data_IF_730499508036
#
_entry.id   IF_730499508036
#
_cell.length_a   1.000
_cell.length_b   1.000
_cell.length_c   1.000
_cell.angle_alpha   90.00
_cell.angle_beta   90.00
_cell.angle_gamma   90.00
#
_symmetry.space_group_name_H-M   'P 1'
#
loop_
_entity.id
_entity.type
_entity.pdbx_description
1 polymer ?
#
# COMPACT_ATOMS: atom_id res chain seq x y z
N UNK A 1 11.34 -3.70 10.45
CA UNK A 1 11.99 -2.43 9.45
C UNK A 1 12.06 -1.86 10.95
N UNK A 2 13.42 -0.85 10.64
CA UNK A 2 13.77 0.07 11.82
C UNK A 2 13.15 1.63 11.03
N UNK A 3 12.61 2.50 12.33
CA UNK A 3 12.20 3.77 12.17
C UNK A 3 13.15 4.31 11.45
N UNK A 4 13.25 4.96 10.25
CA UNK A 4 13.90 5.80 9.27
C UNK A 4 13.50 6.38 8.55
N UNK A 5 13.42 6.57 7.39
CA UNK A 5 12.83 7.19 6.21
C UNK A 5 13.82 6.48 4.60
N UNK A 6 12.63 5.40 4.12
CA UNK A 6 13.42 4.57 3.25
C UNK A 6 12.52 5.50 2.15
N UNK A 7 14.19 5.99 0.83
CA UNK A 7 13.79 6.94 0.03
C UNK A 7 13.69 5.73 -1.19
N UNK A 8 12.81 6.05 -2.04
CA UNK A 8 12.99 4.79 -3.12
C UNK A 8 12.41 3.19 -3.50
N UNK A 9 12.72 3.10 -1.70
CA UNK A 9 12.57 1.67 -1.62
C UNK A 9 10.95 1.00 -2.15
N UNK A 10 10.85 0.77 -3.27
CA UNK A 10 9.52 0.13 -3.98
C UNK A 10 10.32 -1.49 -4.59
N UNK A 11 9.38 -1.91 -4.08
CA UNK A 11 9.62 -3.50 -4.41
C UNK A 11 7.93 -4.51 -4.41
N UNK A 12 8.38 -5.50 -5.26
CA UNK A 12 7.43 -6.57 -4.98
C UNK A 12 7.90 -7.49 -3.89
N UNK A 13 6.63 -7.83 -3.18
CA UNK A 13 6.28 -8.70 -1.85
C UNK A 13 5.84 -10.07 -2.69
N UNK A 14 6.71 -11.25 -2.99
CA UNK A 14 5.98 -11.97 -3.63
C UNK A 14 6.15 -13.08 -2.50
N UNK A 15 6.87 -13.39 -1.26
CA UNK A 15 6.74 -13.84 -0.42
C UNK A 15 5.93 -13.79 0.15
N UNK A 16 5.22 -15.40 0.87
CA UNK A 16 3.82 -14.98 1.23
C UNK A 16 4.01 -15.54 2.82
N UNK A 17 2.71 -15.13 3.66
CA UNK A 17 3.04 -15.36 5.32
C UNK A 17 3.71 -14.35 5.95
N UNK A 18 3.99 -13.31 5.39
CA UNK A 18 5.13 -12.48 5.78
C UNK A 18 4.39 -11.42 6.77
N UNK A 19 4.89 -11.09 8.32
CA UNK A 19 4.86 -9.51 8.83
C UNK A 19 5.75 -8.50 8.48
N UNK A 20 5.39 -7.55 7.49
CA UNK A 20 6.67 -6.55 7.57
C UNK A 20 6.12 -5.45 8.36
N UNK A 21 6.60 -5.20 9.24
CA UNK A 21 6.63 -4.06 10.83
C UNK A 21 7.65 -3.20 11.06
N UNK A 22 7.15 -2.33 10.95
CA UNK A 22 8.17 -1.06 11.58
C UNK A 22 7.90 -1.49 13.07
N UNK A 23 9.53 -0.89 13.75
CA UNK A 23 9.81 -0.82 15.10
C UNK A 23 11.05 0.10 15.53
N UNK A 24 10.83 0.59 17.05
CA UNK A 24 11.20 1.50 17.36
C UNK A 24 10.96 2.76 16.82
N UNK A 25 9.67 3.14 16.69
CA UNK A 25 9.12 4.27 15.74
C UNK A 25 8.15 3.78 14.36
N UNK A 26 7.89 4.97 13.47
CA UNK A 26 7.06 4.41 12.20
C UNK A 26 8.00 4.33 10.92
N UNK A 27 8.62 3.62 10.05
CA UNK A 27 9.39 4.08 9.24
C UNK A 27 8.34 4.51 8.32
N UNK A 28 9.24 5.54 7.77
CA UNK A 28 8.45 6.43 6.32
C UNK A 28 8.97 5.87 5.02
N UNK A 29 8.65 5.07 3.95
CA UNK A 29 8.19 4.82 2.96
C UNK A 29 7.97 5.74 1.60
N UNK A 30 8.78 6.12 0.90
CA UNK A 30 8.69 7.64 0.48
C UNK A 30 9.39 7.10 -1.40
N UNK A 31 8.18 7.00 -2.08
CA UNK A 31 8.47 6.89 -3.12
C UNK A 31 9.36 7.59 -3.88
N UNK A 32 9.39 7.99 -4.12
CA UNK A 32 10.95 9.61 -4.05
C UNK A 32 11.31 8.95 -5.46
N UNK A 33 9.74 9.79 -6.50
CA UNK A 33 9.89 9.45 -7.92
C UNK A 33 9.98 8.14 -8.22
N UNK A 34 10.29 7.07 -7.86
CA UNK A 34 9.68 5.60 -8.28
C UNK A 34 8.82 4.96 -7.86
N UNK A 35 8.85 4.01 -8.72
CA UNK A 35 7.61 3.00 -8.30
C UNK A 35 8.18 1.52 -9.13
N UNK A 36 7.59 0.55 -8.29
CA UNK A 36 7.40 -0.88 -8.77
C UNK A 36 6.95 -1.23 -10.02
N UNK A 37 7.06 -1.58 -10.92
CA UNK A 37 6.34 -2.42 -12.67
C UNK A 37 5.51 -1.08 -12.68
N UNK A 38 5.25 0.48 -12.46
CA UNK A 38 4.93 1.61 -12.58
C UNK A 38 3.26 1.64 -11.74
N UNK A 39 3.17 1.17 -10.82
CA UNK A 39 1.93 0.46 -10.26
C UNK A 39 2.10 1.12 -8.66
N UNK A 40 3.06 0.84 -8.06
CA UNK A 40 3.05 1.66 -6.51
C UNK A 40 4.56 1.74 -5.85
N UNK A 41 4.62 1.76 -4.95
CA UNK A 41 5.49 1.64 -4.06
C UNK A 41 6.06 0.54 -3.58
N UNK A 42 5.06 -0.56 -3.24
CA UNK A 42 4.73 -1.92 -2.57
C UNK A 42 4.10 -2.67 -3.59
N UNK A 43 4.17 -3.27 -4.44
CA UNK A 43 3.18 -4.32 -5.18
C UNK A 43 3.22 -6.02 -4.23
N UNK A 44 1.91 -6.21 -3.26
CA UNK A 44 2.14 -7.33 -2.34
C UNK A 44 1.24 -8.30 -3.44
N UNK A 45 1.77 -9.14 -4.13
CA UNK A 45 1.89 -10.26 -4.82
C UNK A 45 1.52 -12.03 -3.74
N UNK A 46 2.17 -11.74 -2.42
CA UNK A 46 2.19 -13.01 -1.47
C UNK A 46 0.71 -12.91 -1.07
N UNK A 47 0.48 -13.97 -0.05
CA UNK A 47 -0.84 -14.35 -0.02
C UNK A 47 -0.44 -14.44 1.26
N UNK A 48 -1.77 -13.68 2.50
CA UNK A 48 -1.10 -14.03 4.05
C UNK A 48 -0.20 -12.67 4.66
N UNK A 49 -0.32 -11.34 4.02
CA UNK A 49 0.18 -10.45 4.21
C UNK A 49 0.17 -9.41 4.97
N UNK A 50 0.95 -9.20 6.27
CA UNK A 50 0.49 -8.45 7.02
C UNK A 50 1.35 -7.06 6.72
N UNK A 51 0.96 -6.21 6.93
CA UNK A 51 1.87 -4.82 6.89
C UNK A 51 1.41 -3.91 8.07
N UNK A 52 2.23 -3.23 8.87
CA UNK A 52 2.23 -3.10 10.33
C UNK A 52 3.04 -1.83 10.62
N UNK A 53 2.25 -0.55 10.97
CA UNK A 53 2.94 0.79 11.54
C UNK A 53 4.09 0.69 10.83
N UNK A 54 4.17 1.60 9.66
CA UNK A 54 4.04 2.17 8.28
C UNK A 54 3.77 3.83 7.83
N UNK A 55 4.49 4.28 7.21
CA UNK A 55 3.94 5.17 6.80
C UNK A 55 4.30 5.78 5.02
N UNK A 56 3.68 5.64 4.47
CA UNK A 56 3.73 5.49 3.19
C UNK A 56 3.48 6.30 1.90
N UNK A 57 4.34 7.09 1.22
CA UNK A 57 3.98 8.09 0.31
C UNK A 57 4.39 8.54 -0.72
N UNK A 58 3.74 9.57 -1.56
CA UNK A 58 4.62 9.93 -3.11
C UNK A 58 4.23 9.42 -4.06
N UNK A 59 3.79 7.96 -3.94
CA UNK A 59 3.69 7.38 -4.95
C UNK A 59 2.90 8.06 -6.18
N UNK A 60 3.76 8.28 -7.36
CA UNK A 60 2.68 8.81 -8.86
C UNK A 60 3.68 7.90 -9.75
N UNK A 61 2.42 7.49 -10.57
CA UNK A 61 2.85 7.01 -11.65
C UNK A 61 2.55 7.63 -13.30
N UNK A 62 2.72 6.90 -14.14
CA UNK A 62 2.42 7.65 -16.06
C UNK A 62 0.80 7.35 -15.71
N UNK A 63 0.23 6.12 -15.40
CA UNK A 63 -1.02 5.49 -15.84
C UNK A 63 -1.73 6.52 -14.39
N UNK A 64 -1.29 7.39 -13.61
CA UNK A 64 -2.38 8.43 -12.73
C UNK A 64 -2.60 6.98 -11.45
N UNK A 65 -2.60 6.32 -11.33
CA UNK A 65 -2.77 4.89 -10.71
C UNK A 65 -1.95 4.43 -9.62
N UNK A 66 -0.41 5.31 -9.15
CA UNK A 66 0.38 5.14 -8.54
C UNK A 66 -0.42 5.18 -6.86
N UNK A 67 0.31 3.91 -6.43
CA UNK A 67 -0.57 3.40 -5.15
C UNK A 67 0.32 3.39 -4.00
N UNK A 68 0.26 3.40 -3.06
CA UNK A 68 1.40 3.04 -1.89
C UNK A 68 1.33 1.74 -1.57
N UNK A 69 -0.22 0.98 -1.59
CA UNK A 69 -0.48 -0.70 -1.84
C UNK A 69 -1.24 -0.97 -2.91
N UNK A 70 -0.20 -1.85 -3.82
CA UNK A 70 -1.00 -2.61 -4.91
C UNK A 70 -1.35 -4.01 -4.48
N UNK A 71 -2.58 -4.57 -4.31
CA UNK A 71 -2.77 -5.75 -3.84
C UNK A 71 -2.86 -6.55 -5.03
N UNK A 72 -2.38 -8.03 -5.29
CA UNK A 72 -1.93 -8.60 -6.23
C UNK A 72 -2.23 -9.88 -5.66
N UNK A 73 -2.30 -10.80 -4.51
CA UNK A 73 -2.19 -11.57 -3.29
C UNK A 73 -4.11 -11.77 -2.78
N UNK A 74 -3.97 -12.94 -2.14
CA UNK A 74 -5.08 -12.77 -0.95
C UNK A 74 -4.75 -12.63 0.06
N UNK A 75 -5.62 -12.18 1.18
CA UNK A 75 -5.43 -12.43 2.55
C UNK A 75 -4.74 -11.28 3.24
N UNK A 76 -4.98 -9.95 2.78
CA UNK A 76 -4.23 -9.22 3.03
C UNK A 76 -4.37 -8.27 4.53
N UNK A 77 -3.60 -7.53 5.37
CA UNK A 77 -3.80 -7.06 6.66
C UNK A 77 -2.79 -5.47 6.83
N UNK A 78 -3.71 -4.67 6.50
CA UNK A 78 -3.02 -3.41 7.30
C UNK A 78 -3.08 -3.02 8.30
N UNK A 79 -2.30 -2.35 9.27
CA UNK A 79 -2.67 -1.85 10.20
C UNK A 79 -1.63 -0.67 10.92
N UNK A 80 -2.34 0.12 11.53
CA UNK A 80 -1.22 1.03 12.28
C UNK A 80 -0.60 2.02 11.69
N UNK A 81 -1.16 2.00 10.47
CA UNK A 81 -0.07 3.04 9.29
C UNK A 81 -0.88 4.27 8.83
N UNK A 82 -0.12 4.59 8.02
CA UNK A 82 -0.89 5.99 7.30
C UNK A 82 0.15 6.32 6.27
N UNK A 83 -0.81 6.17 5.09
CA UNK A 83 -1.20 5.93 3.69
C UNK A 83 -1.41 7.49 3.40
N UNK A 84 -0.63 8.23 2.70
CA UNK A 84 -0.80 9.72 2.08
C UNK A 84 -0.19 10.25 1.07
N UNK A 85 -0.60 11.27 0.04
CA UNK A 85 0.13 11.74 -0.83
C UNK A 85 0.46 11.40 -1.86
N UNK A 86 -0.15 10.14 -2.04
CA UNK A 86 -0.34 9.22 -3.03
C UNK A 86 -1.32 9.45 -4.13
N UNK A 87 -1.01 8.66 -5.31
CA UNK A 87 -2.14 8.83 -6.37
C UNK A 87 -3.02 7.90 -5.60
N UNK A 88 -3.18 6.96 -4.92
CA UNK A 88 -4.06 6.15 -4.46
C UNK A 88 -3.48 5.61 -2.93
N UNK A 89 -4.17 5.34 -1.98
CA UNK A 89 -3.80 4.80 -0.85
C UNK A 89 -3.38 3.41 -1.12
N UNK A 90 -4.33 2.52 -1.13
CA UNK A 90 -4.53 1.18 -1.79
C UNK A 90 -5.08 1.03 -2.76
N UNK A 91 -4.52 0.40 -3.96
CA UNK A 91 -5.55 -0.21 -4.89
C UNK A 91 -5.49 -1.58 -5.31
N UNK A 92 -6.75 -1.92 -5.57
CA UNK A 92 -7.07 -3.72 -6.06
C UNK A 92 -7.69 -3.88 -6.80
N UNK A 93 -7.34 -5.21 -7.56
CA UNK A 93 -8.08 -5.48 -8.62
C UNK A 93 -9.47 -6.56 -7.77
N UNK A 94 -10.71 -7.07 -8.55
CA UNK A 94 -11.92 -7.88 -8.08
C UNK A 94 -10.81 -9.25 -7.68
N UNK A 95 -11.19 -9.56 -6.53
CA UNK A 95 -10.37 -11.25 -6.27
C UNK A 95 -11.17 -11.68 -5.14
N UNK A 96 -12.42 -12.34 -5.35
CA UNK A 96 -13.32 -12.97 -4.41
C UNK A 96 -12.93 -14.03 -3.65
N UNK A 97 -11.49 -14.54 -3.95
CA UNK A 97 -10.86 -15.50 -2.83
C UNK A 97 -10.40 -14.14 -1.07
N UNK A 98 -10.18 -13.01 -1.53
CA UNK A 98 -9.16 -12.60 -0.87
C UNK A 98 -10.24 -11.92 0.27
N UNK A 99 -9.80 -11.98 1.64
CA UNK A 99 -10.15 -10.98 2.58
C UNK A 99 -8.77 -10.21 2.48
N UNK A 100 -9.38 -8.53 2.94
CA UNK A 100 -8.45 -7.59 3.26
C UNK A 100 -9.58 -6.90 4.17
N UNK A 101 -8.58 -6.61 5.54
CA UNK A 101 -8.87 -5.90 6.84
C UNK A 101 -7.56 -4.60 7.15
N UNK A 102 -8.61 -3.77 6.95
CA UNK A 102 -7.56 -2.48 7.52
C UNK A 102 -7.73 -2.33 8.78
N UNK A 103 -7.35 -1.62 9.75
CA UNK A 103 -7.67 -1.67 11.28
C UNK A 103 -6.64 -0.40 12.16
N UNK A 104 -7.14 0.61 12.21
CA UNK A 104 -6.31 1.47 12.66
C UNK A 104 -4.91 2.26 12.30
N UNK A 105 -5.67 2.40 10.91
CA UNK A 105 -4.65 3.20 9.71
C UNK A 105 -5.62 4.35 8.86
N UNK A 106 -4.61 5.88 9.35
CA UNK A 106 -5.27 6.94 8.56
C UNK A 106 -5.33 6.65 6.87
N UNK A 107 -6.09 7.47 6.49
CA UNK A 107 -5.57 8.02 4.90
C UNK A 107 -5.57 9.47 4.65
N UNK A 108 -4.76 10.13 3.80
CA UNK A 108 -5.18 11.64 3.85
C UNK A 108 -4.14 11.98 2.66
N UNK A 109 -4.80 12.91 2.33
CA UNK A 109 -4.07 13.73 0.86
C UNK A 109 -3.83 12.98 -0.07
N UNK A 110 -4.50 11.76 -0.49
CA UNK A 110 -4.45 10.41 -1.70
C UNK A 110 -5.36 11.39 -2.93
N UNK A 111 -4.73 11.12 -4.16
CA UNK A 111 -5.02 11.50 -4.82
C UNK A 111 -4.92 12.77 -5.45
N UNK A 112 -5.40 13.60 -6.74
CA UNK A 112 -5.64 14.36 -7.52
C UNK A 112 -6.47 15.89 -7.13
N UNK A 113 -7.27 15.57 -6.95
CA UNK A 113 -8.30 16.47 -6.14
C UNK A 113 -9.63 16.28 -7.12
N UNK A 114 -9.09 15.84 -8.22
CA UNK A 114 -9.55 15.26 -9.18
C UNK A 114 -11.28 14.69 -9.77
N UNK A 115 -11.72 14.14 -8.04
CA UNK A 115 -12.68 13.27 -7.83
C UNK A 115 -13.03 12.07 -8.69
N UNK A 116 -11.51 11.32 -9.51
CA UNK A 116 -11.53 9.84 -10.16
C UNK A 116 -10.47 9.26 -8.94
N UNK A 117 -9.86 9.73 -8.14
CA UNK A 117 -8.62 8.85 -7.52
C UNK A 117 -9.00 8.85 -6.10
N UNK A 118 -8.30 7.83 -5.38
CA UNK A 118 -9.65 7.34 -3.54
C UNK A 118 -8.11 6.94 -2.82
N UNK A 119 -8.61 7.55 -1.65
CA UNK A 119 -7.73 6.66 -0.46
C UNK A 119 -8.48 5.20 -0.63
N UNK A 120 -9.10 4.39 -1.00
CA UNK A 120 -9.50 3.12 -0.64
C UNK A 120 -10.20 2.74 -1.98
N UNK A 121 -9.13 2.30 -2.93
CA UNK A 121 -9.31 1.46 -4.32
C UNK A 121 -10.25 -0.15 -3.96
N UNK A 122 -10.52 -0.73 -3.48
CA UNK A 122 -10.97 -2.45 -3.40
C UNK A 122 -12.02 -3.21 -4.17
N UNK A 123 -11.09 -3.59 -5.23
CA UNK A 123 -12.14 -4.23 -6.27
C UNK A 123 -13.02 -5.59 -5.31
N UNK A 124 -14.43 -6.22 -6.04
CA UNK A 124 -14.81 -6.88 -5.02
C UNK A 124 -13.99 -8.14 -4.53
N UNK A 125 -14.30 -8.18 -3.17
CA UNK A 125 -13.06 -9.40 -2.44
C UNK A 125 -14.22 -10.21 -1.70
N UNK A 126 -14.18 -11.35 -1.08
CA UNK A 126 -15.01 -12.04 0.11
C UNK A 126 -15.53 -11.42 0.97
N UNK A 127 -14.60 -10.68 1.49
CA UNK A 127 -14.31 -9.46 2.45
C UNK A 127 -13.98 -8.76 2.36
N UNK A 128 -14.57 -7.23 3.14
CA UNK A 128 -13.85 -6.02 3.49
C UNK A 128 -14.22 -5.97 5.20
#
# INVERSE_FOLDING_TARGET
MQAATYSGDVCAISASKLTIRGVNGRPQINAAGKSYGGKGIWVVRGNDITIDNVEMFGAKVADKNGAALRLEGTDFTLRNSFLHDNENGILSGANTASTVTIEYTEFGRNGYGDGYSHNLYIGKVAKL
#
